data_IF_251287929549
#
_entry.id   IF_251287929549
#
_cell.length_a   1.000
_cell.length_b   1.000
_cell.length_c   1.000
_cell.angle_alpha   90.00
_cell.angle_beta   90.00
_cell.angle_gamma   90.00
#
_symmetry.space_group_name_H-M   'P 1'
#
loop_
_entity.id
_entity.type
_entity.pdbx_description
1 polymer ?
#
# COMPACT_ATOMS: atom_id res chain seq x y z
N UNK A 1 -14.66 -9.19 3.68
CA UNK A 1 -14.04 -9.29 2.38
C UNK A 1 -12.96 -8.79 1.70
N UNK A 2 -11.96 -9.37 0.78
CA UNK A 2 -10.79 -8.37 0.48
C UNK A 2 -11.12 -8.88 -0.67
N UNK A 3 -10.76 -7.52 -1.69
CA UNK A 3 -10.59 -6.87 -3.15
C UNK A 3 -9.04 -7.30 -3.57
N UNK A 4 -8.38 -7.69 -3.72
CA UNK A 4 -7.10 -7.55 -4.53
C UNK A 4 -6.82 -6.87 -5.59
N UNK A 5 -5.80 -6.18 -5.47
CA UNK A 5 -5.13 -5.04 -6.33
C UNK A 5 -4.26 -5.00 -6.78
N UNK A 6 -3.46 -5.30 -7.64
CA UNK A 6 -2.07 -5.57 -8.58
C UNK A 6 -1.50 -4.24 -9.21
N UNK A 7 -0.38 -4.19 -8.69
CA UNK A 7 0.12 -3.18 -9.60
C UNK A 7 0.77 -3.70 -10.86
N UNK A 8 0.93 -2.41 -11.89
CA UNK A 8 1.08 -2.90 -13.33
C UNK A 8 2.48 -4.10 -13.50
N UNK A 9 3.48 -3.73 -12.67
CA UNK A 9 4.75 -4.69 -12.28
C UNK A 9 4.01 -6.01 -11.86
N UNK A 10 3.44 -6.01 -10.62
CA UNK A 10 3.50 -7.25 -9.86
C UNK A 10 2.41 -8.07 -10.94
N UNK A 11 1.29 -7.57 -11.72
CA UNK A 11 0.47 -8.03 -12.34
C UNK A 11 1.25 -8.67 -13.76
N UNK A 12 2.63 -8.40 -14.06
CA UNK A 12 3.10 -8.88 -15.19
C UNK A 12 4.32 -9.28 -15.21
N UNK A 13 5.35 -9.18 -14.07
CA UNK A 13 6.43 -9.63 -14.28
C UNK A 13 6.80 -10.78 -13.43
N UNK A 14 7.45 -11.79 -13.89
CA UNK A 14 7.98 -12.79 -12.55
C UNK A 14 9.16 -12.69 -11.60
N UNK A 15 9.38 -12.72 -10.74
CA UNK A 15 10.10 -12.55 -9.94
C UNK A 15 11.01 -13.35 -9.30
N UNK A 16 12.38 -13.47 -8.34
CA UNK A 16 12.43 -14.60 -7.85
C UNK A 16 12.08 -15.33 -6.73
N UNK A 17 10.33 -14.40 -6.30
CA UNK A 17 9.71 -15.04 -5.13
C UNK A 17 8.52 -15.88 -6.14
N UNK A 18 7.96 -15.82 -7.34
CA UNK A 18 7.20 -16.48 -7.78
C UNK A 18 7.32 -15.51 -9.36
N UNK A 19 6.01 -16.79 -10.04
CA UNK A 19 5.53 -15.94 -11.35
C UNK A 19 4.40 -15.00 -10.99
N UNK A 20 4.21 -14.05 -11.50
CA UNK A 20 2.80 -13.38 -12.12
C UNK A 20 1.90 -14.00 -12.02
N UNK A 21 1.45 -15.11 -12.86
CA UNK A 21 0.53 -16.30 -12.97
C UNK A 21 0.37 -16.90 -11.53
N UNK A 22 1.25 -17.12 -10.76
CA UNK A 22 1.15 -18.14 -9.45
C UNK A 22 0.39 -16.99 -8.64
N UNK A 23 1.22 -15.69 -8.59
CA UNK A 23 0.78 -14.52 -7.90
C UNK A 23 -1.10 -14.46 -7.78
N UNK A 24 -1.26 -14.37 -9.33
CA UNK A 24 -2.83 -14.08 -9.38
C UNK A 24 -3.96 -15.47 -8.93
N UNK A 25 -3.28 -16.76 -9.10
CA UNK A 25 -3.93 -17.68 -8.49
C UNK A 25 -3.93 -17.73 -6.90
N UNK A 26 -2.78 -17.13 -6.45
CA UNK A 26 -2.70 -17.39 -4.89
C UNK A 26 -4.08 -16.83 -4.06
N UNK A 27 -3.70 -15.37 -4.78
CA UNK A 27 -4.61 -14.07 -4.44
C UNK A 27 -6.08 -14.44 -4.67
N UNK A 28 -6.67 -15.00 -5.85
CA UNK A 28 -7.72 -15.50 -6.04
C UNK A 28 -8.15 -17.15 -5.09
N UNK A 29 -7.10 -17.80 -4.94
CA UNK A 29 -7.89 -18.73 -4.14
C UNK A 29 -8.07 -18.60 -2.64
N UNK A 30 -6.94 -17.70 -1.97
CA UNK A 30 -6.89 -16.80 -0.69
C UNK A 30 -8.44 -15.91 -0.51
N UNK A 31 -9.02 -14.92 -1.47
CA UNK A 31 -9.90 -14.12 -1.41
C UNK A 31 -10.90 -14.59 -1.77
N UNK A 32 -11.17 -15.63 -2.68
CA UNK A 32 -11.75 -15.90 -3.71
C UNK A 32 -12.41 -14.75 -4.84
N UNK A 33 -11.88 -13.67 -4.86
CA UNK A 33 -11.77 -12.59 -5.58
C UNK A 33 -10.54 -12.76 -7.14
N UNK A 34 -11.05 -12.03 -7.85
CA UNK A 34 -10.20 -11.95 -9.38
C UNK A 34 -8.83 -11.09 -9.16
N UNK A 35 -8.05 -10.69 -9.05
CA UNK A 35 -7.54 -9.64 -8.63
C UNK A 35 -7.33 -8.36 -10.01
N UNK A 36 -7.87 -7.38 -8.99
CA UNK A 36 -7.94 -6.00 -10.02
C UNK A 36 -6.89 -5.42 -10.73
N UNK A 37 -6.34 -5.19 -12.03
CA UNK A 37 -5.22 -4.77 -12.61
C UNK A 37 -5.25 -3.56 -13.75
N UNK A 38 -6.49 -3.27 -13.92
CA UNK A 38 -6.88 -2.06 -15.01
C UNK A 38 -7.36 -0.74 -13.75
N UNK A 39 -7.03 0.22 -14.45
CA UNK A 39 -7.78 1.37 -14.08
C UNK A 39 -9.29 1.27 -13.82
N UNK A 40 -9.49 0.96 -15.18
CA UNK A 40 -11.46 1.06 -15.05
C UNK A 40 -11.86 0.04 -13.79
N UNK A 41 -10.91 -1.27 -13.84
CA UNK A 41 -11.64 -1.96 -12.47
C UNK A 41 -11.52 -1.28 -11.35
N UNK A 42 -10.68 -0.59 -10.65
CA UNK A 42 -10.56 0.28 -9.31
C UNK A 42 -10.87 1.48 -9.52
N UNK A 43 -11.48 2.02 -10.79
CA UNK A 43 -12.18 4.09 -10.71
C UNK A 43 -13.15 3.57 -9.68
N UNK A 44 -14.21 2.43 -9.87
CA UNK A 44 -15.58 2.36 -9.37
C UNK A 44 -15.27 2.58 -7.67
N UNK A 45 -14.42 1.98 -6.98
CA UNK A 45 -13.87 1.50 -5.60
C UNK A 45 -14.94 2.74 -4.80
N UNK A 46 -14.37 3.78 -5.33
CA UNK A 46 -14.64 4.88 -4.40
C UNK A 46 -16.55 5.43 -4.44
N UNK A 47 -16.27 5.61 -5.71
CA UNK A 47 -18.18 6.32 -5.54
C UNK A 47 -18.70 5.33 -5.46
N UNK A 48 -18.78 4.23 -5.76
CA UNK A 48 -19.87 2.88 -5.56
C UNK A 48 -19.48 2.24 -4.10
N UNK A 49 -19.20 3.06 -3.27
CA UNK A 49 -18.74 2.28 -1.87
C UNK A 49 -18.20 0.37 -1.69
N UNK A 50 -17.20 0.15 -2.84
CA UNK A 50 -17.09 -1.22 -3.03
C UNK A 50 -15.72 -1.36 -2.16
N UNK A 51 -15.41 -0.79 -1.03
CA UNK A 51 -14.48 -0.92 -0.41
C UNK A 51 -14.58 0.07 1.00
N UNK A 52 -13.89 -0.42 2.12
CA UNK A 52 -13.91 0.59 3.24
C UNK A 52 -12.59 1.23 3.61
N UNK A 53 -11.43 0.62 3.16
CA UNK A 53 -10.20 1.20 3.32
C UNK A 53 -9.32 0.56 2.29
N UNK A 54 -8.00 1.16 1.91
CA UNK A 54 -7.44 0.30 1.19
C UNK A 54 -5.96 0.07 1.48
N UNK A 55 -5.38 -1.06 1.63
CA UNK A 55 -3.77 -1.67 2.33
C UNK A 55 -3.49 -1.93 1.41
N UNK A 56 -1.81 -0.83 0.76
CA UNK A 56 -0.83 -0.78 0.04
C UNK A 56 0.38 -1.76 1.25
N UNK A 57 0.48 -2.75 0.49
CA UNK A 57 1.68 -3.58 1.31
C UNK A 57 2.32 -4.87 0.46
N UNK A 58 3.61 -5.09 -0.19
CA UNK A 58 4.22 -3.65 0.05
C UNK A 58 4.21 -2.12 -0.45
N UNK A 59 4.20 -1.37 -0.01
CA UNK A 59 4.72 -0.07 -0.33
C UNK A 59 6.10 0.18 -0.65
N UNK A 60 6.70 0.25 -2.16
CA UNK A 60 7.35 0.87 -2.66
C UNK A 60 7.93 2.33 -3.13
N UNK A 61 9.18 2.64 -2.59
CA UNK A 61 9.71 3.79 -3.21
C UNK A 61 8.78 4.93 -3.97
N UNK A 62 8.88 4.47 -4.87
CA UNK A 62 7.54 4.36 -6.45
C UNK A 62 6.47 4.95 -6.15
N UNK A 63 6.07 3.75 -5.10
CA UNK A 63 4.40 4.34 -4.94
C UNK A 63 4.07 5.18 -4.20
N UNK A 64 5.26 5.14 -3.21
CA UNK A 64 5.06 6.38 -1.98
C UNK A 64 4.86 7.83 -2.76
N UNK A 65 5.76 7.89 -3.48
CA UNK A 65 6.42 8.95 -4.28
C UNK A 65 5.26 9.18 -5.20
N UNK A 66 4.74 8.71 -6.09
CA UNK A 66 3.25 8.80 -6.58
C UNK A 66 2.17 9.27 -5.82
N UNK A 67 2.23 8.44 -4.46
CA UNK A 67 1.05 9.25 -3.79
C UNK A 67 1.16 10.18 -3.08
N UNK A 68 2.07 10.56 -2.80
CA UNK A 68 2.70 11.78 -2.54
C UNK A 68 2.76 13.31 -3.64
N UNK A 69 3.15 12.64 -5.03
CA UNK A 69 2.81 13.69 -6.16
C UNK A 69 1.65 13.58 -6.39
N UNK A 70 0.26 12.79 -5.90
CA UNK A 70 -0.88 13.07 -6.28
C UNK A 70 -1.27 12.45 -7.71
N UNK A 71 -0.52 11.43 -7.80
CA UNK A 71 -0.16 10.82 -9.29
C UNK A 71 -0.70 9.45 -9.20
N UNK A 72 -2.17 8.95 -10.11
CA UNK A 72 -2.74 8.35 -10.14
C UNK A 72 -2.95 7.48 -11.69
N UNK A 73 -2.37 6.89 -11.95
CA UNK A 73 -1.44 6.53 -13.14
C UNK A 73 -1.35 4.92 -12.99
N UNK A 74 -1.55 4.17 -11.78
CA UNK A 74 -1.34 3.18 -11.35
C UNK A 74 -2.28 2.35 -11.17
N UNK A 75 -3.59 0.99 -11.35
CA UNK A 75 -4.31 0.62 -10.08
C UNK A 75 -4.29 1.22 -8.95
N UNK A 76 -3.05 0.60 -8.41
CA UNK A 76 -3.11 0.69 -6.82
C UNK A 76 -3.07 2.59 -6.79
N UNK A 77 -2.53 3.48 -6.87
CA UNK A 77 -2.65 4.94 -6.63
C UNK A 77 -3.90 5.45 -6.97
N UNK A 78 -4.43 4.90 -8.14
CA UNK A 78 -6.17 5.21 -8.57
C UNK A 78 -6.75 4.93 -7.56
N UNK A 79 -7.01 3.57 -6.89
CA UNK A 79 -7.91 3.16 -5.82
C UNK A 79 -7.39 3.88 -4.89
N UNK A 80 -5.99 4.07 -4.43
CA UNK A 80 -6.30 5.14 -3.11
C UNK A 80 -6.59 6.60 -3.30
N UNK A 81 -6.93 7.28 -4.64
CA UNK A 81 -7.32 8.55 -5.09
C UNK A 81 -9.04 8.20 -4.88
N UNK A 82 -9.69 7.07 -5.26
CA UNK A 82 -10.59 6.89 -5.62
C UNK A 82 -11.51 6.93 -4.21
N UNK A 83 -11.02 6.09 -2.84
CA UNK A 83 -11.31 6.33 -1.89
C UNK A 83 -10.81 7.81 -0.96
N UNK A 84 -9.58 7.69 -0.86
CA UNK A 84 -9.79 9.41 -0.55
C UNK A 84 -10.46 9.94 -0.97
N UNK A 85 -11.30 9.77 -1.92
CA UNK A 85 -12.36 11.04 -2.13
C UNK A 85 -13.46 11.27 -1.74
N UNK A 86 -13.70 10.08 -0.69
CA UNK A 86 -14.72 9.60 0.17
C UNK A 86 -14.44 9.70 1.55
N UNK A 87 -13.47 10.25 1.67
CA UNK A 87 -12.64 10.21 2.89
C UNK A 87 -12.04 8.81 3.60
N UNK A 88 -12.06 7.65 3.16
CA UNK A 88 -11.86 6.80 3.43
C UNK A 88 -9.94 6.32 3.62
N UNK A 89 -9.67 5.64 4.94
CA UNK A 89 -8.50 5.52 4.99
C UNK A 89 -7.66 4.57 3.93
N UNK A 90 -6.44 5.08 3.29
CA UNK A 90 -5.28 4.24 2.88
C UNK A 90 -4.46 3.70 3.95
N UNK A 91 -3.87 2.79 4.01
CA UNK A 91 -3.40 2.21 4.98
C UNK A 91 -1.64 1.81 3.84
N UNK A 92 -0.84 2.53 4.71
CA UNK A 92 0.66 2.44 3.99
C UNK A 92 1.44 1.29 4.77
N UNK A 93 1.70 0.53 4.29
CA UNK A 93 3.22 -0.73 4.82
C UNK A 93 4.34 -0.22 3.75
N UNK A 94 5.11 0.62 4.48
CA UNK A 94 6.52 0.92 3.49
C UNK A 94 7.34 0.03 3.99
N UNK A 95 8.06 -0.88 2.29
CA UNK A 95 9.34 -1.47 2.22
C UNK A 95 9.95 -0.96 0.69
N UNK A 96 11.23 -0.59 1.53
CA UNK A 96 11.71 0.55 0.40
C UNK A 96 13.49 0.49 0.85
N UNK A 97 14.47 0.36 0.05
CA UNK A 97 15.81 0.68 0.60
C UNK A 97 16.29 1.71 0.45
N UNK A 98 15.60 2.61 0.13
CA UNK A 98 16.05 4.31 0.30
C UNK A 98 15.09 5.31 1.14
N UNK A 99 14.68 4.38 1.48
CA UNK A 99 13.47 5.05 2.59
C UNK A 99 14.17 6.65 3.43
N UNK A 100 15.29 6.47 3.93
CA UNK A 100 16.11 6.99 5.02
C UNK A 100 16.97 8.41 3.89
N UNK A 101 16.41 8.04 2.77
CA UNK A 101 17.02 8.90 1.91
C UNK A 101 16.22 9.07 0.33
N UNK A 102 16.52 8.62 -0.98
CA UNK A 102 15.65 8.87 -1.92
C UNK A 102 13.94 8.86 -1.58
N UNK A 103 13.33 8.43 -1.11
CA UNK A 103 11.99 7.84 -0.31
C UNK A 103 11.77 8.53 0.75
N UNK A 104 12.61 9.34 1.13
CA UNK A 104 12.28 10.19 2.95
C UNK A 104 11.53 11.34 2.64
N UNK A 105 11.34 12.54 1.56
CA UNK A 105 10.24 13.67 1.25
C UNK A 105 8.82 13.02 1.17
N UNK A 106 9.01 11.53 0.36
CA UNK A 106 7.68 11.39 -0.31
C UNK A 106 6.89 10.63 1.38
N UNK A 107 7.41 9.88 2.38
CA UNK A 107 6.90 9.12 3.06
C UNK A 107 6.43 10.60 4.34
N UNK A 108 7.62 11.57 4.52
CA UNK A 108 7.34 12.35 5.23
C UNK A 108 5.80 13.25 4.34
N UNK A 109 5.94 13.64 3.45
CA UNK A 109 4.55 14.46 2.95
C UNK A 109 3.29 13.24 3.31
N UNK A 110 2.95 11.84 3.11
CA UNK A 110 2.36 10.96 3.55
C UNK A 110 1.74 10.74 4.65
N UNK A 111 2.59 11.34 5.88
CA UNK A 111 2.69 11.24 7.09
C UNK A 111 2.00 12.55 8.06
N UNK A 112 1.66 13.44 6.77
CA UNK A 112 1.34 14.69 7.10
C UNK A 112 -0.15 14.67 6.54
N UNK A 113 -0.79 14.11 5.58
CA UNK A 113 -1.83 13.75 4.95
C UNK A 113 -3.15 13.61 5.80
N UNK A 114 -3.72 14.13 5.54
CA UNK A 114 -5.26 12.96 6.21
C UNK A 114 -5.48 12.09 5.51
N UNK A 115 -5.95 10.81 6.54
CA UNK A 115 -6.36 9.27 5.68
C UNK A 115 -5.36 8.49 5.16
N UNK A 116 -4.20 9.03 5.41
CA UNK A 116 -2.86 8.21 5.33
C UNK A 116 -2.70 7.56 6.78
N UNK A 117 -2.62 5.77 6.53
CA UNK A 117 -2.17 5.43 7.80
C UNK A 117 -0.93 5.07 7.70
N UNK A 118 -0.04 4.50 8.55
CA UNK A 118 1.13 3.56 8.07
C UNK A 118 1.20 2.85 9.35
N UNK A 119 1.87 1.45 8.91
CA UNK A 119 1.98 -0.01 9.81
C UNK A 119 2.95 0.32 10.11
N UNK A 120 3.40 0.49 11.25
CA UNK A 120 4.36 0.16 11.99
C UNK A 120 5.99 -0.13 11.58
N UNK A 121 6.96 0.46 11.45
CA UNK A 121 7.95 0.15 10.47
C UNK A 121 9.34 0.48 11.34
N UNK A 122 10.53 0.01 10.80
CA UNK A 122 11.20 -0.03 11.30
C UNK A 122 12.79 -0.39 10.34
N UNK A 123 13.80 0.03 10.88
CA UNK A 123 15.33 -0.27 9.93
C UNK A 123 15.11 -1.67 9.73
N UNK A 124 15.17 -2.14 8.20
CA UNK A 124 15.56 -3.71 7.81
C UNK A 124 16.96 -4.66 8.49
N UNK A 125 17.76 -3.92 8.10
CA UNK A 125 19.40 -3.70 8.64
C UNK A 125 19.93 -2.58 8.47
N UNK A 126 20.63 -2.35 9.59
CA UNK A 126 21.17 -1.07 10.12
C UNK A 126 22.49 -0.92 9.48
N UNK A 127 23.08 -1.72 9.40
CA UNK A 127 24.42 -2.02 9.22
C UNK A 127 24.77 -2.21 7.66
N UNK A 128 23.92 -3.19 6.93
CA UNK A 128 24.09 -3.23 5.50
C UNK A 128 23.49 -2.60 4.73
N UNK A 129 22.09 -2.37 5.23
CA UNK A 129 21.72 -1.45 4.38
C UNK A 129 20.99 -0.23 5.51
N UNK A 130 21.75 0.76 5.49
CA UNK A 130 21.42 1.62 6.91
C UNK A 130 20.10 2.92 6.23
N UNK A 131 19.83 2.69 4.70
CA UNK A 131 18.86 3.61 4.24
C UNK A 131 17.15 2.52 4.27
N UNK A 132 17.40 1.31 4.70
CA UNK A 132 16.30 0.82 4.26
C UNK A 132 15.34 0.48 5.35
N UNK A 133 14.26 0.83 5.23
CA UNK A 133 13.16 0.33 6.11
C UNK A 133 12.22 -0.60 5.55
N UNK A 134 11.49 -1.00 6.82
CA UNK A 134 10.44 -2.52 6.59
C UNK A 134 9.67 -2.44 7.34
N UNK A 135 8.26 -2.35 7.19
CA UNK A 135 7.25 -2.66 8.28
C UNK A 135 6.36 -4.18 8.77
N UNK A 136 6.67 -4.04 9.55
CA UNK A 136 5.78 -5.12 10.50
C UNK A 136 4.27 -5.53 9.87
N UNK A 137 4.34 -6.25 8.93
CA UNK A 137 3.34 -6.73 8.41
C UNK A 137 2.19 -7.41 9.32
N UNK A 138 2.61 -7.75 10.48
CA UNK A 138 1.78 -8.59 11.40
C UNK A 138 0.74 -7.67 12.03
N UNK A 139 1.33 -6.57 11.94
CA UNK A 139 0.52 -5.26 12.63
C UNK A 139 -0.29 -4.63 11.29
N UNK A 140 -0.84 -5.20 10.17
CA UNK A 140 -1.48 -4.66 9.54
C UNK A 140 -3.11 -4.80 9.39
N UNK A 141 -3.58 -5.80 10.29
CA UNK A 141 -4.71 -6.04 11.06
C UNK A 141 -5.39 -4.64 11.90
N UNK A 142 -4.09 -4.04 12.92
CA UNK A 142 -4.58 -3.57 13.93
C UNK A 142 -4.71 -2.18 13.41
N UNK A 143 -3.06 -1.97 12.27
CA UNK A 143 -3.25 -0.72 11.75
C UNK A 143 -4.76 -0.71 10.94
N UNK A 144 -5.40 -1.22 10.47
CA UNK A 144 -6.11 -1.16 9.60
C UNK A 144 -7.68 -1.14 10.74
N UNK A 145 -8.13 -1.28 11.55
CA UNK A 145 -8.60 -1.06 12.80
C UNK A 145 -8.85 0.17 13.18
N UNK A 146 -7.32 0.86 13.45
CA UNK A 146 -6.82 1.79 13.67
C UNK A 146 -7.71 3.30 12.82
N UNK A 147 -7.27 2.67 11.62
CA UNK A 147 -7.03 3.76 10.49
C UNK A 147 -8.88 3.69 10.54
N UNK A 148 -9.36 2.87 10.61
CA UNK A 148 -11.19 2.98 10.73
C UNK A 148 -11.59 3.67 11.42
N UNK A 149 -10.96 3.90 12.69
CA UNK A 149 -11.29 4.71 13.82
C UNK A 149 -10.66 6.46 13.53
N UNK A 150 -10.22 6.38 12.54
CA UNK A 150 -9.41 8.22 12.12
C UNK A 150 -8.21 8.20 13.03
N UNK A 151 -7.31 7.16 13.60
CA UNK A 151 -6.25 6.81 14.15
C UNK A 151 -4.98 6.11 13.76
N UNK A 152 -4.00 6.80 14.02
CA UNK A 152 -2.49 6.47 13.36
C UNK A 152 -2.15 5.15 14.53
N UNK A 153 -1.67 3.92 14.76
CA UNK A 153 -1.57 2.77 15.46
C UNK A 153 -0.01 3.38 15.93
N UNK A 154 -0.02 2.94 17.35
CA UNK A 154 1.40 3.79 17.54
C UNK A 154 1.96 2.42 18.90
N UNK A 155 3.66 1.98 18.80
CA UNK A 155 4.65 3.57 18.08
C UNK A 155 4.38 3.10 16.76
N UNK A 156 4.89 3.97 15.85
CA UNK A 156 4.94 4.06 14.95
C UNK A 156 6.49 3.22 14.34
N UNK A 157 7.32 4.03 14.86
CA UNK A 157 9.00 3.49 14.66
C UNK A 157 9.00 2.52 16.02
N UNK A 158 9.43 1.58 15.09
CA UNK A 158 9.87 0.26 15.88
C UNK A 158 11.24 -0.24 16.21
#
# INVERSE_FOLDING_TARGET
RVLPILSCSAAALDTRFGTAESLHTQLRELTGETPLTTLQQVEPLGPKGLAQALVIAPATGTTMAMLAAGISATPVTLAAKSLLRGGRPVIVAPSTNDALSGSAPAIAQLLQRRHYYFVPFGQDDSYKKPCSIKSDFTLIPDTLESALRGVQLQPLLL
#
